data_IF_248541587845
#
_entry.id   IF_248541587845
#
_cell.length_a   1.000
_cell.length_b   1.000
_cell.length_c   1.000
_cell.angle_alpha   90.00
_cell.angle_beta   90.00
_cell.angle_gamma   90.00
#
_symmetry.space_group_name_H-M   'P 1'
#
loop_
_entity.id
_entity.type
_entity.pdbx_description
1 polymer ?
#
# COMPACT_ATOMS: atom_id res chain seq x y z
N UNK A 1 -17.05 -44.57 -50.13
CA UNK A 1 -18.34 -45.17 -50.00
C UNK A 1 -17.97 -46.42 -48.69
N UNK A 2 -18.42 -46.26 -47.60
CA UNK A 2 -18.69 -47.18 -46.68
C UNK A 2 -17.38 -47.68 -45.80
N UNK A 3 -17.60 -47.82 -44.73
CA UNK A 3 -18.25 -47.88 -43.77
C UNK A 3 -17.58 -48.59 -42.18
N UNK A 4 -17.64 -47.80 -40.96
CA UNK A 4 -17.72 -48.70 -39.92
C UNK A 4 -16.41 -49.26 -39.67
N UNK A 5 -15.81 -48.23 -38.01
CA UNK A 5 -16.17 -49.53 -36.41
C UNK A 5 -14.86 -48.58 -35.91
N UNK A 6 -14.65 -48.55 -34.56
CA UNK A 6 -15.81 -49.11 -33.50
C UNK A 6 -15.41 -48.23 -32.49
N UNK A 7 -16.47 -48.45 -31.14
CA UNK A 7 -16.35 -47.77 -29.79
C UNK A 7 -15.38 -49.08 -29.29
N UNK A 8 -14.68 -48.56 -28.42
CA UNK A 8 -13.64 -49.07 -27.17
C UNK A 8 -13.60 -48.39 -26.19
N UNK A 9 -14.77 -47.69 -25.73
CA UNK A 9 -14.40 -47.79 -24.48
C UNK A 9 -14.61 -48.94 -23.27
N UNK A 10 -13.24 -49.17 -23.58
CA UNK A 10 -13.05 -50.67 -22.92
C UNK A 10 -12.13 -50.51 -21.87
N UNK A 11 -12.60 -50.11 -20.41
CA UNK A 11 -12.03 -50.49 -19.03
C UNK A 11 -10.49 -50.47 -18.92
N UNK A 12 -10.00 -49.31 -17.85
CA UNK A 12 -9.05 -49.65 -16.69
C UNK A 12 -9.24 -48.78 -16.06
N UNK A 13 -10.32 -49.70 -14.94
CA UNK A 13 -9.71 -49.54 -13.57
C UNK A 13 -9.07 -49.85 -12.91
N UNK A 14 -7.92 -49.54 -12.51
CA UNK A 14 -7.25 -49.65 -11.26
C UNK A 14 -6.84 -48.39 -10.24
N UNK A 15 -7.56 -49.13 -9.15
CA UNK A 15 -7.17 -48.21 -7.80
C UNK A 15 -5.45 -48.13 -7.74
N UNK A 16 -5.17 -46.60 -7.43
CA UNK A 16 -4.24 -46.16 -7.10
C UNK A 16 -4.55 -45.32 -5.42
N UNK A 17 -4.06 -45.68 -4.55
CA UNK A 17 -4.72 -45.57 -2.93
C UNK A 17 -4.34 -43.89 -2.98
N UNK A 18 -5.45 -43.14 -2.57
CA UNK A 18 -5.76 -42.22 -1.77
C UNK A 18 -4.89 -42.12 -0.23
N UNK A 19 -3.79 -41.76 -0.57
CA UNK A 19 -2.48 -41.63 0.57
C UNK A 19 -2.80 -40.07 0.73
N UNK A 20 -3.58 -40.19 1.56
CA UNK A 20 -3.68 -38.61 2.70
C UNK A 20 -2.81 -38.69 3.16
N UNK A 21 -1.63 -38.22 2.61
CA UNK A 21 -0.22 -37.50 3.45
C UNK A 21 -0.96 -35.58 3.99
N UNK A 22 -1.58 -36.06 5.06
CA UNK A 22 -1.37 -34.98 6.28
C UNK A 22 -0.19 -34.35 6.79
N UNK A 23 0.18 -33.80 6.07
CA UNK A 23 1.92 -33.24 6.24
C UNK A 23 1.86 -32.17 5.50
N UNK A 24 2.07 -30.75 5.71
CA UNK A 24 2.41 -30.24 7.33
C UNK A 24 1.67 -28.58 6.86
N UNK A 25 0.50 -27.91 7.68
CA UNK A 25 -0.16 -26.86 7.85
C UNK A 25 1.36 -26.20 8.81
N UNK A 26 3.04 -25.73 8.09
CA UNK A 26 3.43 -24.54 8.25
C UNK A 26 2.68 -23.20 8.91
N UNK A 27 2.39 -23.18 10.06
CA UNK A 27 2.12 -21.82 10.18
C UNK A 27 3.60 -21.31 10.18
N UNK A 28 3.82 -20.51 8.99
CA UNK A 28 4.72 -18.99 9.28
C UNK A 28 4.46 -18.57 10.36
N UNK A 29 5.16 -18.62 11.44
CA UNK A 29 5.41 -17.27 12.14
C UNK A 29 5.61 -16.58 11.65
N UNK A 30 4.57 -15.51 11.85
CA UNK A 30 4.30 -14.23 11.51
C UNK A 30 5.65 -13.68 11.54
N UNK A 31 6.39 -13.36 10.37
CA UNK A 31 7.74 -12.73 10.22
C UNK A 31 7.34 -11.08 11.02
N UNK A 32 8.22 -10.93 11.31
CA UNK A 32 7.73 -9.92 12.15
C UNK A 32 7.79 -8.57 11.48
N UNK A 33 6.28 -7.77 11.37
CA UNK A 33 6.18 -6.87 10.93
C UNK A 33 7.30 -5.80 10.36
N UNK A 34 7.92 -5.77 9.65
CA UNK A 34 8.71 -4.74 8.85
C UNK A 34 7.52 -3.50 9.11
N UNK A 35 8.39 -2.30 9.65
CA UNK A 35 7.10 -1.46 9.82
C UNK A 35 7.23 -0.46 8.59
N UNK A 36 6.52 -0.85 7.64
CA UNK A 36 6.25 -0.61 6.07
C UNK A 36 5.52 0.47 6.14
N UNK A 37 6.13 1.82 5.96
CA UNK A 37 5.38 2.95 5.83
C UNK A 37 3.66 2.50 4.55
N UNK A 38 2.80 2.31 5.25
CA UNK A 38 1.80 2.30 4.77
C UNK A 38 1.16 3.61 3.84
N UNK A 39 0.92 3.62 2.73
CA UNK A 39 0.86 5.17 1.96
C UNK A 39 -0.85 5.43 1.83
N UNK A 40 -1.70 4.05 1.68
CA UNK A 40 -2.49 3.96 2.05
C UNK A 40 -3.36 4.54 3.07
N UNK A 41 -3.16 4.03 4.46
CA UNK A 41 -3.41 4.52 5.52
C UNK A 41 -3.49 6.24 5.47
N UNK A 42 -2.03 6.51 5.27
CA UNK A 42 -1.68 8.02 5.08
C UNK A 42 -2.81 8.67 4.38
N UNK A 43 -3.03 8.02 3.07
CA UNK A 43 -3.96 8.72 2.23
C UNK A 43 -5.32 8.69 2.94
N UNK A 44 -5.41 7.85 3.64
CA UNK A 44 -6.97 8.12 3.92
C UNK A 44 -7.10 9.04 4.77
N UNK A 45 -5.82 9.40 5.64
CA UNK A 45 -6.14 9.58 6.95
C UNK A 45 -6.40 11.22 6.21
N UNK A 46 -5.52 11.85 5.23
CA UNK A 46 -5.55 12.95 4.86
C UNK A 46 -6.81 13.48 3.86
N UNK A 47 -7.84 12.17 3.77
CA UNK A 47 -9.66 12.48 3.09
C UNK A 47 -10.13 12.76 4.31
N UNK A 48 -9.86 12.14 5.50
CA UNK A 48 -10.40 11.69 6.43
C UNK A 48 -10.20 13.06 7.38
N UNK A 49 -9.45 14.08 6.81
CA UNK A 49 -8.92 14.85 7.81
C UNK A 49 -8.53 14.86 9.47
N UNK A 50 -7.81 13.81 9.36
CA UNK A 50 -7.93 13.43 10.91
C UNK A 50 -6.78 13.67 11.34
N UNK A 51 -6.04 14.85 12.37
CA UNK A 51 -4.62 15.30 12.31
C UNK A 51 -4.02 14.63 12.93
N UNK A 52 -4.37 13.49 13.63
CA UNK A 52 -3.89 13.08 14.77
C UNK A 52 -3.40 11.71 13.75
N UNK A 53 -3.85 11.16 13.07
CA UNK A 53 -4.01 10.01 12.74
C UNK A 53 -3.00 9.80 11.29
N UNK A 54 -3.24 11.26 10.48
CA UNK A 54 -1.96 11.88 9.57
C UNK A 54 -0.49 12.03 10.35
N UNK A 55 -0.87 13.06 11.09
CA UNK A 55 0.87 13.16 11.73
C UNK A 55 1.59 11.94 12.18
N UNK A 56 0.91 10.80 12.96
CA UNK A 56 1.11 9.20 12.98
C UNK A 56 1.78 8.51 11.98
N UNK A 57 1.26 8.60 10.87
CA UNK A 57 1.49 7.89 9.56
C UNK A 57 2.78 8.76 8.94
N UNK A 58 2.72 10.42 9.18
CA UNK A 58 3.76 11.00 8.60
C UNK A 58 5.07 10.68 9.30
N UNK A 59 5.22 10.51 11.32
CA UNK A 59 6.16 10.40 11.41
C UNK A 59 6.56 9.25 11.46
N UNK A 60 5.91 8.13 11.62
CA UNK A 60 5.95 6.36 11.17
C UNK A 60 6.93 6.25 9.34
N UNK A 61 6.28 7.46 8.42
CA UNK A 61 6.97 7.39 7.21
C UNK A 61 8.43 8.16 7.24
N UNK A 62 8.70 8.84 8.01
CA UNK A 62 10.37 9.72 8.32
C UNK A 62 10.67 9.05 9.00
N UNK A 63 10.45 7.98 9.68
CA UNK A 63 11.36 7.36 10.98
C UNK A 63 11.81 5.49 10.01
N UNK A 64 10.95 5.68 9.02
CA UNK A 64 10.86 4.34 8.18
C UNK A 64 12.22 4.66 7.38
N UNK A 65 12.75 5.86 6.98
CA UNK A 65 13.57 7.06 6.17
C UNK A 65 13.29 6.97 4.59
N UNK A 66 11.49 7.01 4.72
CA UNK A 66 11.22 7.46 3.06
C UNK A 66 11.54 8.97 3.13
N UNK A 67 11.96 9.28 1.96
CA UNK A 67 11.99 10.79 1.62
C UNK A 67 10.95 11.50 1.56
N UNK A 68 10.98 12.51 1.98
CA UNK A 68 10.10 13.44 2.67
C UNK A 68 9.35 14.26 1.48
N UNK A 69 10.13 14.23 0.20
CA UNK A 69 9.33 14.44 -0.76
C UNK A 69 8.15 13.67 -1.60
N UNK A 70 8.90 11.81 -1.37
CA UNK A 70 8.13 11.10 -1.85
C UNK A 70 6.71 10.98 -1.02
N UNK A 71 6.68 11.25 0.34
CA UNK A 71 5.52 11.67 1.63
C UNK A 71 4.81 12.70 0.39
N UNK A 72 5.45 14.11 0.10
CA UNK A 72 4.76 14.77 -0.01
C UNK A 72 4.06 15.49 -1.82
N UNK A 73 4.85 14.41 -2.62
CA UNK A 73 4.12 13.93 -3.32
C UNK A 73 3.41 13.24 -3.46
N UNK A 74 2.90 12.30 -2.72
CA UNK A 74 1.84 11.50 -2.20
C UNK A 74 0.73 11.79 -1.73
N UNK A 75 0.78 13.24 -0.84
CA UNK A 75 0.04 13.67 -0.63
C UNK A 75 -0.61 14.50 -1.26
N UNK A 76 -0.20 15.42 -2.61
CA UNK A 76 -0.39 16.21 -3.28
C UNK A 76 -1.33 15.54 -4.27
N UNK A 77 -0.65 14.34 -4.87
CA UNK A 77 -1.53 13.87 -5.59
C UNK A 77 -2.75 13.35 -4.81
N UNK A 78 -3.14 13.19 -3.70
CA UNK A 78 -3.98 12.58 -2.88
C UNK A 78 -5.01 13.64 -2.80
N UNK A 79 -4.82 14.85 -2.40
CA UNK A 79 -5.14 15.97 -2.34
C UNK A 79 -5.48 15.95 -3.75
N UNK A 80 -5.24 15.81 -4.81
CA UNK A 80 -6.12 16.40 -6.42
C UNK A 80 -6.41 15.27 -6.48
N UNK A 81 -6.93 13.98 -6.27
CA UNK A 81 -7.65 12.73 -6.46
C UNK A 81 -9.32 13.20 -5.75
N UNK A 82 -9.13 13.66 -4.00
CA UNK A 82 -10.14 14.39 -3.87
C UNK A 82 -10.54 15.63 -3.98
N UNK A 83 -10.48 16.33 -5.14
CA UNK A 83 -10.53 17.27 -5.73
C UNK A 83 -10.84 18.81 -4.93
N UNK A 84 -9.55 18.85 -4.04
CA UNK A 84 -8.93 19.95 -3.04
C UNK A 84 -8.47 20.53 -3.73
N UNK A 85 -8.81 22.13 -4.87
CA UNK A 85 -7.24 22.50 -5.13
C UNK A 85 -6.76 23.21 -3.92
N UNK A 86 -7.29 23.82 -2.68
CA UNK A 86 -6.71 24.17 -1.77
C UNK A 86 -5.44 23.96 -1.26
N UNK A 87 -5.82 22.30 -0.66
CA UNK A 87 -4.90 21.65 0.02
C UNK A 87 -3.96 21.15 -1.18
N UNK A 88 -4.06 21.02 -2.53
CA UNK A 88 -3.41 20.67 -3.22
C UNK A 88 -2.00 21.92 -3.51
N UNK A 89 -2.49 23.25 -3.59
CA UNK A 89 -1.77 24.05 -3.72
C UNK A 89 -0.71 24.17 -2.74
N UNK A 90 -1.73 24.35 -1.20
CA UNK A 90 -0.68 24.57 0.29
C UNK A 90 0.57 23.33 -0.19
N UNK A 91 0.24 22.15 -0.57
CA UNK A 91 1.91 21.31 -0.25
C UNK A 91 2.31 21.32 -1.40
N UNK A 92 2.21 21.96 -2.87
CA UNK A 92 2.76 22.43 -3.67
C UNK A 92 4.15 23.62 -3.46
N UNK A 93 3.51 24.46 -2.50
CA UNK A 93 4.01 25.55 -1.73
C UNK A 93 5.13 25.36 -1.16
N UNK A 94 4.98 24.18 0.44
CA UNK A 94 5.60 23.76 1.18
C UNK A 94 6.94 22.82 0.41
N UNK A 95 6.38 22.12 -0.62
CA UNK A 95 7.35 21.69 -1.41
C UNK A 95 8.88 22.59 -1.92
N UNK A 96 8.21 23.74 -1.79
CA UNK A 96 9.15 24.55 -2.79
C UNK A 96 9.39 25.56 -1.73
N UNK A 97 9.30 25.70 -0.40
CA UNK A 97 9.57 26.60 0.69
C UNK A 97 10.78 25.83 1.12
N UNK A 98 10.57 24.12 1.56
CA UNK A 98 11.74 23.36 1.21
C UNK A 98 13.17 23.93 0.95
N UNK A 99 12.87 23.29 -0.75
CA UNK A 99 13.56 23.35 -1.47
C UNK A 99 14.42 25.06 -1.59
N UNK A 100 14.00 26.08 -0.90
CA UNK A 100 14.11 27.48 -0.59
C UNK A 100 15.19 27.55 -0.03
N UNK A 101 15.17 26.58 0.99
CA UNK A 101 16.06 26.74 2.24
C UNK A 101 15.13 27.14 3.30
N UNK A 102 13.81 27.33 3.78
CA UNK A 102 13.17 27.91 4.32
C UNK A 102 12.82 26.80 5.97
N UNK A 103 12.97 25.83 5.35
CA UNK A 103 13.36 24.81 6.51
C UNK A 103 13.78 23.16 5.67
N UNK A 104 13.29 22.72 7.04
CA UNK A 104 13.70 21.58 6.63
C UNK A 104 11.93 20.88 6.36
N UNK A 105 12.12 19.71 5.03
CA UNK A 105 10.79 19.12 5.00
C UNK A 105 9.77 18.88 5.57
N UNK A 106 10.36 17.73 6.27
CA UNK A 106 10.06 17.07 7.40
C UNK A 106 9.15 17.70 8.05
N UNK A 107 9.58 18.93 9.03
CA UNK A 107 9.23 19.27 9.71
C UNK A 107 8.03 20.37 9.13
N UNK A 108 8.04 20.74 8.35
CA UNK A 108 7.27 21.25 7.51
C UNK A 108 5.28 20.55 7.73
N UNK A 109 5.97 19.66 7.04
CA UNK A 109 4.87 18.41 6.63
C UNK A 109 4.46 17.87 8.22
N UNK A 110 5.17 18.19 9.03
CA UNK A 110 4.24 17.52 9.93
C UNK A 110 4.18 19.22 10.70
N UNK A 111 3.96 20.34 10.68
CA UNK A 111 3.21 21.69 10.94
C UNK A 111 2.01 21.45 10.34
N UNK A 112 2.23 21.29 8.90
CA UNK A 112 0.72 21.20 7.68
C UNK A 112 -0.47 20.00 8.58
N UNK A 113 0.33 18.81 9.22
CA UNK A 113 -0.22 18.09 9.70
C UNK A 113 -1.16 18.02 11.18
N UNK A 114 -0.58 19.20 11.62
CA UNK A 114 -1.37 19.46 13.10
C UNK A 114 -2.42 20.83 12.30
N UNK A 115 -1.97 21.71 11.48
CA UNK A 115 -2.73 22.38 11.33
C UNK A 115 -4.41 21.95 10.81
N UNK A 116 -4.43 21.27 9.59
CA UNK A 116 -5.33 20.62 9.06
C UNK A 116 -6.56 20.30 10.12
#
# INVERSE_FOLDING_TARGET
MVSAARNFWGLRRRSGSRHTRSFLRRRSCSRAKEYKFDPFNLSAALAARDKKGLWLGLYQALRAGEKPEAVAGLLAWKARSIGDKKLSRELTFLYHDSHRGAGDLELLLERFALKL
#
